data_IF_452690889140
#
_entry.id   IF_452690889140
#
_cell.length_a   1.000
_cell.length_b   1.000
_cell.length_c   1.000
_cell.angle_alpha   90.00
_cell.angle_beta   90.00
_cell.angle_gamma   90.00
#
_symmetry.space_group_name_H-M   'P 1'
#
loop_
_entity.id
_entity.type
_entity.pdbx_description
1 polymer ?
#
# COMPACT_ATOMS: atom_id res chain seq x y z
N UNK A 1 23.75 15.64 -5.36
CA UNK A 1 23.60 17.00 -4.77
C UNK A 1 24.75 17.53 -3.48
N UNK A 2 25.01 15.99 -2.73
CA UNK A 2 25.51 16.44 -1.22
C UNK A 2 24.85 16.69 -0.27
N UNK A 3 23.39 16.98 -0.57
CA UNK A 3 22.47 17.04 0.86
C UNK A 3 22.23 15.88 1.37
N UNK A 4 21.76 16.28 2.90
CA UNK A 4 21.77 15.63 4.18
C UNK A 4 20.04 15.64 4.34
N UNK A 5 19.33 14.30 4.75
CA UNK A 5 17.90 14.71 5.13
C UNK A 5 17.99 14.26 6.41
N UNK A 6 16.94 14.84 7.33
CA UNK A 6 16.89 14.48 8.88
C UNK A 6 15.32 14.55 9.17
N UNK A 7 14.99 13.29 9.92
CA UNK A 7 13.64 12.69 9.87
C UNK A 7 13.31 12.92 11.67
N UNK A 8 11.95 13.96 11.66
CA UNK A 8 12.17 14.04 13.63
C UNK A 8 10.84 13.51 13.42
N UNK A 9 10.49 12.54 14.45
CA UNK A 9 9.33 11.63 14.85
C UNK A 9 8.76 12.47 15.90
N UNK A 10 7.76 13.96 15.44
CA UNK A 10 6.95 14.66 16.60
C UNK A 10 6.15 15.11 15.17
N UNK A 11 4.86 15.06 15.74
CA UNK A 11 3.92 15.17 14.87
C UNK A 11 3.70 16.81 15.54
N UNK A 12 4.08 17.35 13.92
CA UNK A 12 4.02 19.26 13.33
C UNK A 12 2.88 19.57 12.82
N UNK A 13 2.44 18.59 12.39
CA UNK A 13 1.34 18.97 11.07
C UNK A 13 0.60 17.94 11.22
N UNK A 14 -0.93 18.07 11.27
CA UNK A 14 -2.52 17.32 11.34
C UNK A 14 -2.97 17.38 9.70
N UNK A 15 -2.64 16.43 8.95
CA UNK A 15 -3.25 15.94 7.75
C UNK A 15 -4.21 15.77 7.40
N UNK A 16 -5.51 16.07 6.59
CA UNK A 16 -6.55 15.39 6.05
C UNK A 16 -6.37 14.43 5.55
N UNK A 17 -7.02 12.74 5.88
CA UNK A 17 -7.70 11.94 5.44
C UNK A 17 -8.47 11.80 4.01
N UNK A 18 -8.50 10.76 2.97
CA UNK A 18 -9.14 11.18 2.21
C UNK A 18 -11.03 10.06 3.01
N UNK A 19 -11.85 11.09 2.43
CA UNK A 19 -12.99 10.68 3.48
C UNK A 19 -14.12 9.80 2.58
N UNK A 20 -13.68 9.88 1.33
CA UNK A 20 -14.66 8.42 0.42
C UNK A 20 -13.29 7.66 -0.14
N UNK A 21 -13.80 6.45 -0.80
CA UNK A 21 -13.25 5.76 -1.62
C UNK A 21 -12.75 6.15 -2.86
N UNK A 22 -13.24 6.63 -3.77
CA UNK A 22 -12.77 7.23 -5.04
C UNK A 22 -11.33 8.20 -5.17
N UNK A 23 -11.39 9.22 -3.79
CA UNK A 23 -10.52 9.85 -3.61
C UNK A 23 -9.22 9.36 -3.03
N UNK A 24 -9.64 7.66 -1.88
CA UNK A 24 -8.61 7.01 -1.74
C UNK A 24 -7.79 6.59 -2.69
N UNK A 25 -8.78 5.95 -3.78
CA UNK A 25 -8.32 5.09 -4.87
C UNK A 25 -7.17 6.24 -5.53
N UNK A 26 -7.90 7.42 -6.16
CA UNK A 26 -6.84 8.21 -6.36
C UNK A 26 -5.44 8.58 -5.84
N UNK A 27 -5.45 8.94 -4.67
CA UNK A 27 -4.30 9.21 -3.81
C UNK A 27 -3.65 8.16 -3.95
N UNK A 28 -3.91 6.73 -3.96
CA UNK A 28 -3.12 5.66 -3.52
C UNK A 28 -2.47 5.31 -4.95
N UNK A 29 -3.22 5.76 -6.36
CA UNK A 29 -3.19 6.14 -7.96
C UNK A 29 -2.12 6.44 -8.02
N UNK A 30 -1.66 7.88 -7.38
CA UNK A 30 -0.87 9.17 -7.62
C UNK A 30 0.42 8.78 -7.12
N UNK A 31 0.06 7.94 -5.49
CA UNK A 31 1.57 7.65 -4.97
C UNK A 31 2.10 6.25 -5.69
N UNK A 32 1.66 5.10 -6.05
CA UNK A 32 1.91 4.17 -6.54
C UNK A 32 2.31 4.50 -8.40
N UNK A 33 2.21 5.03 -9.11
CA UNK A 33 2.85 5.82 -10.41
C UNK A 33 3.85 6.57 -10.18
N UNK A 34 3.74 7.05 -9.19
CA UNK A 34 5.23 8.50 -8.76
C UNK A 34 6.19 7.65 -8.20
N UNK A 35 5.89 6.92 -7.72
CA UNK A 35 7.02 6.03 -6.72
C UNK A 35 7.27 4.92 -7.68
N UNK A 36 6.75 4.35 -8.44
CA UNK A 36 7.45 3.37 -9.41
C UNK A 36 7.88 4.12 -10.58
N UNK A 37 7.24 5.42 -11.53
CA UNK A 37 7.95 6.47 -12.20
C UNK A 37 9.64 6.37 -11.77
N UNK A 38 9.83 7.15 -10.48
CA UNK A 38 11.22 7.14 -10.24
C UNK A 38 11.81 6.10 -10.51
N UNK A 39 11.35 5.05 -10.28
CA UNK A 39 12.28 3.85 -10.69
C UNK A 39 12.50 3.50 -12.06
N UNK A 40 11.29 3.50 -12.41
CA UNK A 40 11.44 3.00 -13.98
C UNK A 40 12.26 4.34 -14.89
N UNK A 41 11.69 5.42 -14.80
CA UNK A 41 12.47 6.61 -15.63
C UNK A 41 13.91 7.06 -15.11
N UNK A 42 14.28 6.77 -13.98
CA UNK A 42 15.74 7.69 -13.24
C UNK A 42 16.16 6.44 -13.21
N UNK A 43 15.77 5.28 -12.73
CA UNK A 43 16.70 4.21 -11.69
C UNK A 43 17.62 4.02 -10.92
N UNK A 44 17.19 4.25 -9.86
CA UNK A 44 18.20 4.49 -8.75
C UNK A 44 19.52 4.00 -8.61
N UNK A 45 19.67 2.43 -8.70
CA UNK A 45 20.96 2.20 -9.28
C UNK A 45 21.73 2.33 -9.89
N UNK A 46 21.81 3.84 -10.71
CA UNK A 46 22.64 4.22 -12.24
C UNK A 46 22.37 5.53 -11.49
N UNK A 47 22.00 5.73 -10.17
CA UNK A 47 22.32 7.34 -9.82
C UNK A 47 23.27 7.63 -9.42
N UNK A 48 24.23 8.69 -10.12
CA UNK A 48 25.34 9.27 -9.50
C UNK A 48 24.89 10.00 -7.99
N UNK A 49 25.90 9.76 -7.23
CA UNK A 49 26.08 10.75 -5.73
C UNK A 49 25.03 10.51 -4.75
N UNK A 50 24.62 9.42 -4.83
CA UNK A 50 23.72 8.15 -4.03
C UNK A 50 24.58 7.02 -3.43
N UNK A 51 24.76 7.05 -2.23
CA UNK A 51 25.60 5.99 -1.25
C UNK A 51 24.42 4.49 -2.08
N UNK A 52 25.19 3.45 -1.21
CA UNK A 52 24.82 2.04 -1.78
C UNK A 52 23.61 2.12 -0.88
N UNK A 53 22.84 2.08 0.24
CA UNK A 53 22.14 2.50 1.20
C UNK A 53 20.82 3.37 0.71
N UNK A 54 21.49 4.33 0.38
CA UNK A 54 20.12 5.35 -0.33
C UNK A 54 19.10 5.04 -1.30
N UNK A 55 20.40 4.33 -2.30
CA UNK A 55 19.43 3.60 -3.51
C UNK A 55 18.79 2.24 -3.64
N UNK A 56 19.33 1.63 -2.24
CA UNK A 56 18.28 0.62 -1.53
C UNK A 56 17.25 1.03 -1.21
N UNK A 57 17.07 1.88 -0.14
CA UNK A 57 16.07 2.85 0.20
C UNK A 57 14.93 3.63 -0.42
N UNK A 58 15.67 3.75 -1.84
CA UNK A 58 14.65 4.47 -3.01
C UNK A 58 14.21 3.16 -3.37
N UNK A 59 14.77 1.83 -3.73
CA UNK A 59 14.05 0.80 -4.57
C UNK A 59 13.25 0.16 -3.22
N UNK A 60 13.32 0.19 -2.25
CA UNK A 60 12.29 -0.28 -0.51
C UNK A 60 11.72 0.30 -0.71
N UNK A 61 11.13 1.71 -0.81
CA UNK A 61 10.25 2.56 -1.18
C UNK A 61 9.03 2.40 -2.09
N UNK A 62 9.93 2.23 -3.14
CA UNK A 62 8.80 1.87 -4.61
C UNK A 62 8.34 0.44 -4.55
N UNK A 63 8.98 -0.64 -4.13
CA UNK A 63 9.22 -2.19 -4.07
C UNK A 63 7.51 -2.52 -3.57
N UNK A 64 7.01 -1.83 -2.62
CA UNK A 64 5.78 -1.52 -1.49
C UNK A 64 4.47 -1.53 -3.04
N UNK A 65 4.81 -1.09 -4.27
CA UNK A 65 3.92 -0.68 -5.18
C UNK A 65 3.67 -2.38 -5.96
N UNK A 66 4.70 -2.57 -6.31
CA UNK A 66 4.87 -4.00 -6.72
C UNK A 66 4.24 -4.95 -5.98
N UNK A 67 3.98 -4.84 -4.91
CA UNK A 67 3.15 -6.15 -4.15
C UNK A 67 1.66 -6.14 -4.53
N UNK A 68 1.20 -5.27 -5.41
CA UNK A 68 -0.35 -5.81 -6.63
C UNK A 68 -0.29 -6.82 -7.20
N UNK A 69 0.93 -7.24 -7.75
CA UNK A 69 1.31 -8.27 -8.80
C UNK A 69 1.75 -9.49 -7.85
N UNK A 70 2.44 -9.40 -6.12
CA UNK A 70 2.43 -10.22 -5.52
C UNK A 70 0.95 -10.85 -5.33
N UNK A 71 0.05 -9.85 -5.04
CA UNK A 71 -1.23 -10.57 -4.31
C UNK A 71 -2.23 -11.16 -5.42
N UNK A 72 -2.13 -10.55 -6.98
CA UNK A 72 -2.15 -11.03 -7.93
C UNK A 72 -2.03 -12.06 -8.48
N UNK A 73 -0.93 -12.81 -8.35
CA UNK A 73 -0.62 -14.09 -8.60
C UNK A 73 -0.56 -15.21 -7.68
N UNK A 74 -1.03 -14.59 -6.35
CA UNK A 74 -1.06 -15.44 -4.95
C UNK A 74 -3.04 -15.52 -5.60
N UNK A 75 -3.53 -14.58 -5.72
CA UNK A 75 -4.99 -15.30 -6.27
C UNK A 75 -5.36 -16.09 -7.53
N UNK A 76 -4.44 -16.05 -8.38
CA UNK A 76 -4.24 -16.42 -9.52
C UNK A 76 -4.01 -18.07 -9.27
N UNK A 77 -2.91 -18.57 -8.11
CA UNK A 77 -2.37 -19.78 -7.76
C UNK A 77 -3.90 -20.60 -7.61
N UNK A 78 -4.89 -20.78 -6.61
CA UNK A 78 -6.37 -21.55 -6.46
C UNK A 78 -7.12 -21.31 -8.03
N UNK A 79 -7.31 -20.18 -8.80
CA UNK A 79 -7.91 -20.32 -9.40
C UNK A 79 -7.31 -21.59 -11.06
N UNK A 80 -6.03 -21.66 -10.77
CA UNK A 80 -4.92 -21.95 -12.01
C UNK A 80 -5.31 -23.76 -11.50
N UNK A 81 -5.41 -23.87 -10.08
CA UNK A 81 -5.74 -25.65 -9.35
C UNK A 81 -6.85 -25.99 -10.16
N UNK A 82 -8.42 -24.60 -9.63
CA UNK A 82 -9.36 -25.11 -9.89
C UNK A 82 -9.59 -25.39 -11.24
N UNK A 83 -9.51 -24.60 -12.21
CA UNK A 83 -9.88 -25.00 -13.86
C UNK A 83 -8.77 -25.76 -14.60
N UNK A 84 -7.47 -26.15 -13.99
CA UNK A 84 -6.74 -26.88 -14.82
C UNK A 84 -6.68 -28.39 -14.41
N UNK A 85 -6.62 -28.72 -12.89
CA UNK A 85 -6.17 -29.66 -12.09
C UNK A 85 -5.03 -29.43 -11.99
N UNK A 86 -4.11 -28.72 -12.31
CA UNK A 86 -2.29 -28.23 -12.03
C UNK A 86 -2.16 -28.05 -10.90
N UNK A 87 -1.76 -29.41 -9.90
CA UNK A 87 -1.34 -28.78 -8.67
C UNK A 87 0.27 -27.91 -8.78
N UNK A 88 0.21 -26.61 -8.58
CA UNK A 88 1.85 -26.20 -8.97
C UNK A 88 2.56 -26.32 -8.08
N UNK A 89 2.64 -26.79 -6.45
CA UNK A 89 3.18 -27.04 -5.36
C UNK A 89 3.21 -29.22 -4.95
N UNK A 90 3.75 -29.53 -5.31
CA UNK A 90 3.83 -31.31 -5.26
C UNK A 90 4.64 -30.97 -3.54
N UNK A 91 4.14 -30.60 -2.85
CA UNK A 91 4.53 -31.08 -1.22
C UNK A 91 3.82 -31.48 -0.33
N UNK A 92 4.19 -32.24 0.69
CA UNK A 92 3.19 -32.64 1.74
C UNK A 92 2.84 -31.58 2.52
N UNK A 93 1.11 -31.99 2.96
CA UNK A 93 0.45 -30.65 3.96
C UNK A 93 1.21 -30.29 5.01
N UNK A 94 2.64 -31.22 5.68
CA UNK A 94 3.27 -31.54 7.07
C UNK A 94 4.32 -30.52 6.59
N UNK A 95 5.64 -31.21 5.49
CA UNK A 95 6.22 -30.03 5.15
C UNK A 95 6.21 -28.48 4.95
N UNK A 96 5.01 -28.41 3.90
CA UNK A 96 4.45 -26.90 3.43
C UNK A 96 3.94 -26.48 5.10
N UNK A 97 3.33 -26.66 6.02
CA UNK A 97 3.19 -26.40 7.64
C UNK A 97 4.67 -25.53 7.95
N UNK A 98 5.38 -26.85 8.08
CA UNK A 98 6.76 -26.78 8.52
C UNK A 98 7.80 -25.77 8.07
N UNK A 99 7.14 -24.83 6.57
CA UNK A 99 7.93 -23.77 5.91
C UNK A 99 7.06 -22.78 6.65
N UNK A 100 5.89 -22.74 6.25
CA UNK A 100 4.76 -21.68 6.01
C UNK A 100 4.75 -20.87 7.55
N UNK A 101 4.31 -21.81 8.54
CA UNK A 101 4.24 -21.39 10.07
C UNK A 101 5.05 -20.20 10.50
N UNK A 102 6.38 -20.97 10.65
CA UNK A 102 7.56 -20.10 11.33
C UNK A 102 7.56 -18.77 10.33
N UNK A 103 7.44 -18.68 8.92
CA UNK A 103 7.28 -17.60 8.49
C UNK A 103 6.80 -16.45 8.50
N UNK A 104 5.10 -16.84 8.70
CA UNK A 104 4.27 -16.40 9.31
C UNK A 104 4.39 -15.47 10.86
N UNK A 105 4.95 -16.55 11.55
CA UNK A 105 5.08 -16.36 12.68
C UNK A 105 6.56 -15.13 12.84
N UNK A 106 7.27 -15.16 12.07
CA UNK A 106 8.56 -14.28 11.90
C UNK A 106 7.84 -13.14 11.68
N UNK A 107 7.56 -13.02 10.33
CA UNK A 107 6.86 -11.44 9.82
C UNK A 107 5.72 -11.12 10.55
N UNK A 108 4.70 -11.29 11.30
CA UNK A 108 3.89 -11.09 12.56
C UNK A 108 4.67 -10.53 13.68
N UNK A 109 6.15 -10.77 14.05
CA UNK A 109 7.05 -10.42 14.91
C UNK A 109 7.40 -9.09 14.15
N UNK A 110 7.83 -9.45 13.33
CA UNK A 110 9.04 -8.14 12.67
C UNK A 110 8.19 -7.17 12.25
N UNK A 111 6.64 -7.23 11.66
CA UNK A 111 5.66 -6.04 11.74
C UNK A 111 5.26 -5.41 13.09
N UNK A 112 4.76 -6.39 14.06
CA UNK A 112 4.94 -5.79 15.52
C UNK A 112 6.07 -4.83 15.85
N UNK A 113 7.30 -5.48 15.97
CA UNK A 113 8.37 -4.51 16.25
C UNK A 113 8.80 -3.15 15.47
N UNK A 114 8.09 -2.81 13.65
CA UNK A 114 8.49 -2.08 13.38
C UNK A 114 7.90 -0.90 13.25
N UNK A 115 6.53 -1.61 13.18
CA UNK A 115 4.99 -1.01 13.19
C UNK A 115 4.90 0.31 14.63
N UNK A 116 5.84 -0.05 15.65
CA UNK A 116 5.26 0.33 16.82
C UNK A 116 3.67 -0.14 17.64
N UNK A 117 3.42 -1.63 17.10
CA UNK A 117 2.07 -2.28 17.06
C UNK A 117 0.95 -1.13 17.14
N UNK A 118 1.29 -0.39 16.13
CA UNK A 118 -0.16 0.16 15.14
C UNK A 118 -0.72 -0.53 13.86
N UNK A 119 -0.34 -1.83 13.75
CA UNK A 119 -1.16 -2.26 12.97
C UNK A 119 -2.21 -2.97 13.10
N UNK A 120 -3.44 -2.71 11.90
CA UNK A 120 -4.62 -3.52 12.13
C UNK A 120 -5.02 -4.39 10.73
N UNK A 121 -5.37 -5.36 11.41
CA UNK A 121 -5.95 -6.57 9.81
C UNK A 121 -6.81 -5.36 8.93
N UNK A 122 -7.61 -4.54 9.59
CA UNK A 122 -8.16 -3.74 7.92
C UNK A 122 -7.49 -2.92 7.48
N UNK A 123 -6.23 -2.46 8.22
CA UNK A 123 -5.08 -1.61 7.31
C UNK A 123 -4.12 -2.46 6.65
N UNK A 124 -3.99 -3.59 6.76
CA UNK A 124 -3.17 -5.18 6.13
C UNK A 124 -4.02 -5.22 5.02
N UNK A 125 -4.99 -5.48 5.07
CA UNK A 125 -6.48 -5.72 4.75
C UNK A 125 -6.75 -4.79 2.98
N UNK A 126 -6.50 -3.46 3.76
CA UNK A 126 -6.94 -2.36 2.80
C UNK A 126 -5.51 -2.41 1.83
N UNK A 127 -4.11 -2.21 2.30
CA UNK A 127 -3.37 -2.20 1.72
C UNK A 127 -3.20 -3.47 0.57
N UNK A 128 -3.20 -4.77 0.71
CA UNK A 128 -3.63 -6.16 0.05
C UNK A 128 -4.58 -5.98 -0.81
N UNK A 129 -5.58 -5.73 -0.98
CA UNK A 129 -6.79 -5.06 -1.67
C UNK A 129 -6.67 -4.20 -2.51
N UNK A 130 -6.00 -3.02 -2.18
CA UNK A 130 -5.37 -2.04 -3.42
C UNK A 130 -4.40 -2.32 -4.78
N UNK A 131 -4.42 -3.63 -4.81
CA UNK A 131 -3.69 -4.56 -6.10
C UNK A 131 -3.93 -4.25 -6.80
N UNK A 132 -5.41 -3.98 -7.74
CA UNK A 132 -6.07 -3.39 -9.09
C UNK A 132 -5.11 -1.43 -8.91
N UNK A 133 -4.90 -0.98 -8.33
CA UNK A 133 -4.72 0.01 -8.26
C UNK A 133 -3.20 0.26 -8.47
N UNK A 134 -2.06 -0.61 -7.89
CA UNK A 134 -0.89 -0.86 -7.97
C UNK A 134 -0.47 -1.76 -9.84
N UNK A 135 -1.21 -2.76 -10.09
CA UNK A 135 -1.55 -3.01 -11.30
C UNK A 135 -1.66 -2.18 -12.48
N UNK A 136 -2.53 -1.29 -12.24
CA UNK A 136 -2.51 -0.19 -12.91
C UNK A 136 -2.10 1.16 -12.99
N UNK A 137 -1.01 0.96 -12.28
CA UNK A 137 0.04 1.57 -11.87
C UNK A 137 1.81 1.34 -12.32
N UNK A 138 1.62 0.15 -12.16
CA UNK A 138 2.80 -0.72 -12.99
C UNK A 138 2.63 -0.77 -14.38
N UNK A 139 1.76 -0.59 -15.22
CA UNK A 139 1.14 -0.55 -16.93
C UNK A 139 1.22 0.82 -17.47
N UNK A 140 0.44 1.80 -16.20
CA UNK A 140 0.52 3.04 -16.66
C UNK A 140 2.26 3.57 -16.73
N UNK A 141 3.29 3.48 -15.81
CA UNK A 141 4.07 3.16 -16.00
C UNK A 141 5.30 2.82 -17.17
N UNK A 142 5.05 1.65 -17.19
CA UNK A 142 5.47 0.58 -18.25
C UNK A 142 4.94 1.38 -19.87
N UNK A 143 3.83 1.76 -20.11
CA UNK A 143 3.25 2.06 -21.18
C UNK A 143 3.53 3.32 -21.69
N UNK A 144 4.36 4.20 -20.57
CA UNK A 144 4.64 5.96 -20.66
C UNK A 144 3.43 6.36 -20.97
N UNK A 145 2.05 6.08 -20.18
CA UNK A 145 0.76 6.85 -20.54
C UNK A 145 1.32 7.74 -19.89
N UNK A 146 0.67 9.23 -20.21
CA UNK A 146 0.57 10.27 -19.81
C UNK A 146 -0.73 10.74 -18.58
N UNK A 147 -0.50 11.11 -17.94
CA UNK A 147 -1.77 10.89 -16.51
C UNK A 147 -1.89 12.37 -16.26
N UNK A 148 -2.68 13.39 -16.67
CA UNK A 148 -3.31 14.09 -15.74
C UNK A 148 -3.08 14.02 -14.44
N UNK A 149 -2.77 15.17 -13.62
CA UNK A 149 -2.53 15.20 -12.07
C UNK A 149 -4.17 16.03 -12.10
N UNK A 150 -5.12 14.93 -11.73
CA UNK A 150 -6.13 15.15 -10.70
C UNK A 150 -6.09 15.39 -9.54
N UNK A 151 -6.38 17.01 -8.66
CA UNK A 151 -6.24 16.95 -7.44
C UNK A 151 -7.71 16.27 -6.99
N UNK A 152 -7.09 15.38 -5.85
CA UNK A 152 -8.01 14.62 -5.09
C UNK A 152 -9.11 15.64 -4.54
N UNK A 153 -10.51 15.66 -4.96
CA UNK A 153 -11.24 16.34 -3.65
C UNK A 153 -11.44 16.59 -2.63
N UNK A 154 -11.42 17.65 -1.95
CA UNK A 154 -11.77 17.98 -0.40
C UNK A 154 -12.72 17.76 0.37
N UNK A 155 -13.71 17.23 -0.42
CA UNK A 155 -14.80 17.11 0.34
C UNK A 155 -15.45 15.78 -0.69
N UNK A 156 -16.04 14.92 0.52
CA UNK A 156 -16.80 13.64 -0.16
C UNK A 156 -17.28 13.69 -1.09
N UNK A 157 -17.59 12.89 -2.27
CA UNK A 157 -17.62 12.62 -3.43
C UNK A 157 -19.04 11.47 -3.08
N UNK A 158 -20.15 11.95 -3.20
CA UNK A 158 -21.36 10.49 -3.35
C UNK A 158 -21.16 10.16 -4.20
N UNK A 159 -21.27 8.46 -4.05
CA UNK A 159 -21.46 7.95 -5.25
C UNK A 159 -21.50 6.34 -5.15
N UNK A 160 -21.99 5.52 -6.48
CA UNK A 160 -21.38 4.28 -5.84
C UNK A 160 -20.19 3.95 -6.95
N UNK A 161 -19.20 3.17 -6.30
CA UNK A 161 -17.73 2.91 -6.53
C UNK A 161 -17.51 1.62 -6.98
N UNK A 162 -18.53 0.80 -7.24
CA UNK A 162 -18.12 -1.04 -7.34
C UNK A 162 -17.67 -1.01 -8.69
N UNK A 163 -17.36 -0.18 -9.74
CA UNK A 163 -16.81 0.02 -10.71
C UNK A 163 -15.26 -0.23 -10.28
N UNK A 164 -14.99 0.08 -9.27
CA UNK A 164 -13.13 0.31 -9.12
C UNK A 164 -12.96 -0.71 -8.02
N UNK A 165 -13.82 -1.88 -7.83
CA UNK A 165 -13.80 -3.24 -7.06
C UNK A 165 -13.89 -4.13 -8.15
N UNK A 166 -14.02 -4.05 -9.71
CA UNK A 166 -14.28 -4.79 -10.55
C UNK A 166 -13.77 -6.23 -10.60
N UNK A 167 -12.05 -6.13 -10.03
CA UNK A 167 -11.31 -6.88 -10.43
C UNK A 167 -11.48 -7.83 -8.81
N UNK A 168 -11.88 -7.52 -7.98
CA UNK A 168 -12.36 -8.39 -6.85
C UNK A 168 -13.66 -8.97 -6.77
N UNK A 169 -14.31 -8.53 -7.54
CA UNK A 169 -15.81 -9.31 -7.93
C UNK A 169 -15.83 -10.31 -8.96
N UNK A 170 -14.88 -9.74 -9.72
CA UNK A 170 -14.35 -11.05 -10.66
C UNK A 170 -13.66 -12.11 -10.46
N UNK A 171 -12.56 -11.61 -9.45
CA UNK A 171 -12.18 -12.95 -9.05
C UNK A 171 -12.91 -13.73 -7.85
N UNK A 172 -14.14 -13.32 -7.37
CA UNK A 172 -14.88 -14.13 -6.48
C UNK A 172 -15.87 -14.87 -7.26
N UNK A 173 -16.08 -14.42 -8.22
CA UNK A 173 -17.44 -15.00 -9.29
C UNK A 173 -16.06 -16.24 -10.27
N UNK A 174 -14.72 -16.11 -10.38
CA UNK A 174 -14.47 -16.92 -10.86
C UNK A 174 -13.62 -18.04 -9.99
N UNK A 175 -13.74 -17.89 -8.45
CA UNK A 175 -13.39 -18.57 -7.98
C UNK A 175 -14.27 -19.30 -7.07
N UNK A 176 -15.51 -18.64 -6.87
CA UNK A 176 -16.69 -19.93 -6.98
C UNK A 176 -17.70 -20.81 -8.03
N UNK A 177 -17.23 -20.29 -8.89
CA UNK A 177 -17.26 -21.42 -10.36
C UNK A 177 -16.26 -22.35 -10.22
N UNK A 178 -14.68 -21.96 -10.14
CA UNK A 178 -13.71 -22.84 -10.13
C UNK A 178 -14.00 -23.65 -8.96
N UNK A 179 -14.40 -23.49 -7.96
CA UNK A 179 -14.20 -24.86 -7.08
C UNK A 179 -15.64 -25.63 -7.20
N UNK A 180 -16.92 -24.69 -7.69
CA UNK A 180 -17.57 -26.10 -8.36
C UNK A 180 -16.92 -26.88 -9.21
N UNK A 181 -16.34 -26.52 -10.28
CA UNK A 181 -15.57 -27.70 -11.25
C UNK A 181 -14.96 -28.33 -10.67
N UNK A 182 -14.10 -28.02 -9.32
CA UNK A 182 -12.96 -28.91 -9.09
C UNK A 182 -13.26 -29.70 -8.28
N UNK A 183 -14.50 -28.97 -7.47
CA UNK A 183 -15.79 -30.64 -6.59
C UNK A 183 -15.95 -31.69 -7.74
N UNK A 184 -16.25 -31.21 -8.98
CA UNK A 184 -17.21 -32.17 -10.13
C UNK A 184 -16.22 -32.59 -10.35
N UNK A 185 -14.76 -32.44 -10.66
CA UNK A 185 -13.97 -32.96 -11.41
C UNK A 185 -12.86 -34.19 -10.37
N UNK A 186 -13.03 -34.01 -9.22
CA UNK A 186 -11.90 -34.83 -8.58
C UNK A 186 -12.53 -34.77 -7.29
N UNK A 187 -13.77 -34.80 -6.48
CA UNK A 187 -14.68 -34.74 -5.39
C UNK A 187 -13.62 -33.79 -4.13
N UNK A 188 -14.09 -34.19 -2.82
CA UNK A 188 -13.75 -33.25 -2.01
C UNK A 188 -12.28 -33.91 -1.49
N UNK A 189 -10.98 -33.42 -1.80
CA UNK A 189 -9.73 -34.30 -1.70
C UNK A 189 -9.34 -32.95 -1.20
N UNK A 190 -7.79 -33.10 -0.54
CA UNK A 190 -6.80 -32.48 0.09
C UNK A 190 -6.35 -31.16 -0.74
N UNK A 191 -6.80 -31.22 -1.86
CA UNK A 191 -6.18 -30.07 -2.94
C UNK A 191 -7.40 -29.40 -3.36
N UNK A 192 -8.43 -30.05 -3.48
CA UNK A 192 -9.56 -29.26 -3.50
C UNK A 192 -9.67 -28.34 -1.92
N UNK A 193 -10.01 -28.85 -1.13
CA UNK A 193 -9.54 -28.36 0.29
C UNK A 193 -8.83 -27.16 0.45
N UNK A 194 -7.56 -27.85 -0.09
CA UNK A 194 -6.25 -26.40 0.45
C UNK A 194 -6.25 -25.44 -0.58
N UNK A 195 -6.72 -25.70 -1.95
CA UNK A 195 -7.26 -24.49 -2.53
C UNK A 195 -8.16 -23.90 -2.04
N UNK A 196 -9.37 -23.88 -2.01
CA UNK A 196 -10.05 -23.54 -1.69
C UNK A 196 -10.56 -22.89 -0.48
N UNK A 197 -9.73 -23.16 0.71
CA UNK A 197 -9.13 -22.53 1.58
C UNK A 197 -8.62 -21.23 1.67
N UNK A 198 -7.69 -21.52 0.30
CA UNK A 198 -6.68 -20.19 0.10
C UNK A 198 -7.37 -19.27 -0.58
N UNK A 199 -7.71 -19.70 -1.55
CA UNK A 199 -9.39 -19.09 -2.26
C UNK A 199 -10.32 -17.95 -1.26
N UNK A 200 -10.59 -18.26 -0.21
CA UNK A 200 -11.33 -18.00 0.81
C UNK A 200 -11.02 -17.16 1.87
N UNK A 201 -9.45 -17.49 2.00
CA UNK A 201 -8.42 -16.54 2.82
C UNK A 201 -8.02 -14.99 2.05
N UNK A 202 -7.82 -14.97 0.27
CA UNK A 202 -7.95 -14.14 -0.60
C UNK A 202 -9.23 -13.13 -0.59
N UNK A 203 -10.02 -13.78 -0.41
CA UNK A 203 -11.63 -13.47 -0.16
C UNK A 203 -11.84 -12.60 0.73
N UNK A 204 -11.75 -13.08 1.93
CA UNK A 204 -11.37 -12.07 3.61
C UNK A 204 -10.85 -11.26 3.76
N UNK A 205 -9.52 -11.12 2.91
CA UNK A 205 -8.43 -10.01 2.30
C UNK A 205 -9.57 -9.08 1.99
N UNK A 206 -10.22 -9.58 1.15
CA UNK A 206 -11.12 -8.15 0.05
C UNK A 206 -11.84 -7.47 0.67
N UNK A 207 -12.95 -8.15 1.44
CA UNK A 207 -13.76 -8.22 2.01
C UNK A 207 -14.00 -6.41 2.48
N UNK A 208 -13.14 -5.88 3.56
CA UNK A 208 -13.01 -4.85 3.96
C UNK A 208 -12.74 -3.09 2.71
N UNK A 209 -11.74 -3.79 2.15
CA UNK A 209 -12.14 -3.23 0.43
C UNK A 209 -13.33 -2.92 -0.57
N UNK A 210 -13.98 -4.25 -0.43
CA UNK A 210 -15.55 -3.89 -1.32
C UNK A 210 -16.02 -3.56 -0.69
N UNK A 211 -16.30 -3.45 0.93
CA UNK A 211 -17.01 -2.87 1.79
C UNK A 211 -16.95 -1.29 1.97
N UNK A 212 -15.97 -0.98 1.48
CA UNK A 212 -15.53 0.28 1.64
C UNK A 212 -16.26 1.44 0.23
N UNK A 213 -16.21 0.67 -0.77
CA UNK A 213 -16.70 0.75 -2.23
C UNK A 213 -18.07 0.62 -2.29
N UNK A 214 -18.53 0.10 -1.12
CA UNK A 214 -20.17 -0.19 -1.27
C UNK A 214 -20.77 1.56 -0.54
N UNK A 215 -21.83 2.39 -1.33
CA UNK A 215 -22.93 3.12 -0.73
C UNK A 215 -23.07 2.59 0.67
N UNK A 216 -22.86 4.15 1.46
CA UNK A 216 -22.89 4.19 2.72
C UNK A 216 -24.26 5.05 3.10
N UNK A 217 -25.28 4.45 3.96
CA UNK A 217 -26.01 5.59 4.08
C UNK A 217 -25.36 6.57 5.22
N UNK A 218 -26.00 7.95 5.04
CA UNK A 218 -25.44 8.86 6.08
C UNK A 218 -25.72 9.02 7.25
N UNK A 219 -24.87 8.31 8.38
CA UNK A 219 -24.65 8.75 9.22
C UNK A 219 -23.50 9.76 9.35
N UNK A 220 -24.00 10.97 9.57
CA UNK A 220 -22.72 12.35 10.15
C UNK A 220 -22.70 11.94 11.20
N UNK A 221 -22.00 11.78 11.64
CA UNK A 221 -21.11 12.79 13.01
C UNK A 221 -20.25 13.12 12.46
N UNK A 222 -20.37 14.63 12.71
CA UNK A 222 -19.60 15.65 12.53
C UNK A 222 -18.18 15.17 13.27
N UNK A 223 -16.76 15.23 12.14
CA UNK A 223 -15.16 15.19 12.88
C UNK A 223 -14.96 15.78 13.84
N UNK A 224 -15.36 15.09 15.38
CA UNK A 224 -14.90 15.67 16.16
C UNK A 224 -13.04 15.87 15.90
N UNK A 225 -12.27 16.78 15.56
CA UNK A 225 -11.15 17.53 15.53
C UNK A 225 -10.92 16.40 16.48
N UNK A 226 -10.08 15.50 16.71
CA UNK A 226 -9.25 15.00 18.17
C UNK A 226 -8.68 15.93 18.09
N UNK A 227 -8.06 16.88 18.93
CA UNK A 227 -7.02 17.74 19.35
C UNK A 227 -5.70 17.03 19.47
N UNK A 228 -5.16 16.81 18.77
CA UNK A 228 -4.02 16.30 19.22
C UNK A 228 -2.78 16.88 19.42
N UNK A 229 -2.95 17.95 19.22
CA UNK A 229 -1.57 19.03 19.69
C UNK A 229 -1.33 18.82 21.00
N UNK A 230 -0.12 18.56 21.26
CA UNK A 230 -0.07 18.04 22.84
C UNK A 230 0.05 19.93 23.25
N UNK A 231 -0.17 19.96 24.33
CA UNK A 231 -0.65 21.37 25.20
C UNK A 231 0.28 21.97 25.39
N UNK A 232 0.24 23.11 25.11
CA UNK A 232 1.46 24.29 24.84
C UNK A 232 2.27 24.22 26.44
N UNK A 233 3.07 23.28 26.99
CA UNK A 233 3.58 23.74 27.90
C UNK A 233 4.50 24.68 27.94
N UNK A 234 4.08 25.71 28.67
CA UNK A 234 4.53 27.64 28.54
C UNK A 234 6.00 27.87 28.85
N UNK A 235 6.84 26.54 29.22
CA UNK A 235 8.08 26.90 29.62
C UNK A 235 9.07 26.53 28.42
N UNK A 236 8.69 26.24 27.36
CA UNK A 236 9.69 25.99 26.04
C UNK A 236 10.06 27.11 25.25
N UNK A 237 11.13 27.86 25.90
CA UNK A 237 11.18 29.08 24.54
C UNK A 237 11.18 28.47 23.24
N UNK A 238 10.76 29.36 22.35
CA UNK A 238 10.08 29.11 21.12
C UNK A 238 12.24 29.66 20.20
N UNK A 239 12.70 29.11 19.80
CA UNK A 239 13.78 29.11 19.14
C UNK A 239 12.81 29.14 17.86
N UNK A 240 12.95 30.93 17.48
CA UNK A 240 12.32 31.62 16.45
C UNK A 240 13.52 31.65 15.71
N UNK A 241 14.25 30.70 15.20
CA UNK A 241 15.36 31.04 13.74
C UNK A 241 15.41 30.33 13.14
N UNK A 242 14.62 30.98 12.08
CA UNK A 242 13.97 30.70 10.85
C UNK A 242 14.34 31.72 9.68
N UNK A 243 14.62 32.83 10.21
CA UNK A 243 14.97 34.42 9.67
C UNK A 243 16.49 34.61 9.41
N UNK A 244 16.77 34.28 10.47
CA UNK A 244 18.18 35.19 10.81
C UNK A 244 19.88 34.19 9.46
N UNK A 245 19.68 33.38 9.15
CA UNK A 245 20.36 32.04 8.61
C UNK A 245 20.80 33.31 7.04
N UNK A 246 19.68 33.66 6.43
CA UNK A 246 19.39 34.94 5.41
C UNK A 246 20.93 36.07 4.95
N UNK A 247 20.92 36.66 6.31
CA UNK A 247 21.14 37.72 5.99
C UNK A 247 22.49 38.40 6.56
N UNK A 248 23.29 36.98 7.09
CA UNK A 248 24.47 37.21 7.29
C UNK A 248 26.07 37.14 6.52
N UNK A 249 25.50 36.74 5.19
CA UNK A 249 26.74 36.99 4.14
C UNK A 249 26.93 37.49 3.07
N UNK A 250 25.77 38.56 2.98
CA UNK A 250 25.96 39.94 2.15
C UNK A 250 26.44 41.03 2.87
N UNK A 251 26.95 41.34 3.61
CA UNK A 251 27.14 42.79 4.33
C UNK A 251 28.30 42.76 4.83
N UNK A 252 29.37 43.72 4.29
CA UNK A 252 30.91 43.99 4.83
C UNK A 252 31.96 42.82 4.13
N UNK A 253 32.35 43.04 3.12
CA UNK A 253 33.93 42.81 2.45
C UNK A 253 34.23 44.40 2.57
N UNK A 254 34.60 44.80 3.32
CA UNK A 254 34.92 46.25 3.13
C UNK A 254 35.58 47.28 4.17
N UNK A 255 36.97 47.05 4.03
CA UNK A 255 38.09 47.79 5.05
C UNK A 255 38.91 46.54 5.70
N UNK A 256 40.27 46.68 5.11
CA UNK A 256 41.48 46.72 5.89
C UNK A 256 42.11 46.97 4.66
N UNK A 257 43.40 48.39 4.36
CA UNK A 257 44.30 48.26 3.98
C UNK A 257 44.63 48.49 2.34
#
# INVERSE_FOLDING_TARGET
KGWRSVYIPQVLACGLAPEDFLSYYNQQFRWARGSLEVVFRYNPLFSKGLSWGQKIQYLASASYYLSGAVVLSNALLPLIFFYTGLTPLDISTMSLAAIFLPYIFLTVVVLRLTSNSAYTFKALSFSMSSFPIHIRAIWAVALRKKTAFAVTAKKKVQGNFLSLIIPHLVYIALATIGIVIAISRQGLDAEVLTNSAWAAFNISIFIPFINAALPRATTSPDSKVISVLPAKNADTPVLVSGQQALEVKNGQNSRTN
#
